data_IF_407317254396
#
_entry.id   IF_407317254396
#
_cell.length_a   1.000
_cell.length_b   1.000
_cell.length_c   1.000
_cell.angle_alpha   90.00
_cell.angle_beta   90.00
_cell.angle_gamma   90.00
#
_symmetry.space_group_name_H-M   'P 1'
#
loop_
_entity.id
_entity.type
_entity.pdbx_description
1 polymer ?
#
# COMPACT_ATOMS: atom_id res chain seq x y z
N UNK A 1 27.45 8.23 -18.65
CA UNK A 1 27.59 7.25 -18.08
C UNK A 1 26.56 6.31 -18.63
N UNK A 2 26.72 5.14 -19.19
CA UNK A 2 25.10 4.50 -19.24
C UNK A 2 24.59 3.70 -18.61
N UNK A 3 23.68 4.27 -17.85
CA UNK A 3 22.42 4.03 -17.11
C UNK A 3 22.22 2.19 -17.79
N UNK A 4 22.26 0.81 -17.37
CA UNK A 4 21.93 -0.21 -17.37
C UNK A 4 20.56 -0.05 -16.96
N UNK A 5 19.46 -0.76 -16.63
CA UNK A 5 18.42 -1.22 -15.80
C UNK A 5 18.88 -2.24 -14.90
N UNK A 6 18.50 -2.09 -13.26
CA UNK A 6 19.34 -3.04 -12.38
C UNK A 6 19.09 -4.79 -12.64
N UNK A 7 18.15 -4.70 -13.28
CA UNK A 7 17.89 -5.99 -13.76
C UNK A 7 18.98 -6.72 -14.81
N UNK A 8 19.71 -6.09 -15.44
CA UNK A 8 21.35 -6.31 -16.07
C UNK A 8 22.01 -6.11 -15.84
N UNK A 9 22.06 -6.22 -13.95
CA UNK A 9 23.57 -5.87 -13.44
C UNK A 9 24.48 -7.27 -13.38
N UNK A 10 25.46 -6.73 -13.31
CA UNK A 10 26.40 -7.87 -13.53
C UNK A 10 26.48 -9.06 -12.22
N UNK A 11 25.79 -7.94 -10.96
CA UNK A 11 26.22 -8.62 -9.61
C UNK A 11 24.48 -9.04 -9.53
N UNK A 12 24.61 -10.85 -9.20
CA UNK A 12 23.40 -11.30 -9.00
C UNK A 12 22.45 -10.14 -7.96
N UNK A 13 23.44 -10.04 -6.81
CA UNK A 13 22.47 -9.24 -5.75
C UNK A 13 21.81 -8.54 -6.39
N UNK A 14 21.90 -7.32 -7.10
CA UNK A 14 21.77 -6.08 -7.61
C UNK A 14 20.63 -6.04 -8.43
N UNK A 15 20.67 -7.52 -9.41
CA UNK A 15 19.15 -7.80 -10.02
C UNK A 15 18.12 -8.22 -8.93
N UNK A 16 18.60 -8.95 -8.03
CA UNK A 16 17.56 -9.05 -7.18
C UNK A 16 16.73 -8.08 -6.19
N UNK A 17 17.63 -7.03 -6.35
CA UNK A 17 17.18 -6.11 -5.20
C UNK A 17 15.77 -5.43 -5.48
N UNK A 18 15.36 -5.49 -6.76
CA UNK A 18 13.88 -4.46 -7.01
C UNK A 18 13.33 -5.39 -6.63
N UNK A 19 13.58 -6.98 -6.75
CA UNK A 19 12.07 -7.94 -6.09
C UNK A 19 11.95 -7.87 -4.46
N UNK A 20 13.46 -7.65 -4.15
CA UNK A 20 13.58 -7.43 -2.85
C UNK A 20 12.52 -6.38 -2.15
N UNK A 21 12.70 -5.16 -2.85
CA UNK A 21 12.45 -3.91 -2.41
C UNK A 21 10.87 -4.21 -2.81
N UNK A 22 10.65 -4.58 -3.71
CA UNK A 22 9.06 -5.08 -3.70
C UNK A 22 8.52 -5.97 -3.15
N UNK A 23 8.58 -6.93 -2.14
CA UNK A 23 8.11 -7.44 -1.35
C UNK A 23 8.56 -6.77 -0.17
N UNK A 24 9.67 -6.18 0.08
CA UNK A 24 9.73 -5.12 1.81
C UNK A 24 8.45 -3.96 1.41
N UNK A 25 8.00 -3.35 0.28
CA UNK A 25 7.11 -2.53 0.38
C UNK A 25 5.53 -3.08 0.59
N UNK A 26 5.38 -4.45 -0.35
CA UNK A 26 4.23 -4.84 0.18
C UNK A 26 4.25 -5.17 2.11
N UNK A 27 4.97 -5.84 2.43
CA UNK A 27 4.82 -5.45 4.12
C UNK A 27 4.72 -4.69 4.66
N UNK A 28 5.41 -3.37 4.66
CA UNK A 28 5.17 -2.42 4.92
C UNK A 28 3.86 -1.58 4.71
N UNK A 29 3.32 -1.88 3.70
CA UNK A 29 2.02 -1.49 3.84
C UNK A 29 1.19 -2.60 4.55
N UNK A 30 0.98 -3.56 4.59
CA UNK A 30 -0.10 -4.52 5.28
C UNK A 30 0.62 -4.19 6.94
N UNK A 31 1.71 -4.10 7.25
CA UNK A 31 2.25 -3.55 8.88
C UNK A 31 1.29 -1.95 8.57
N UNK A 32 1.18 -1.48 8.26
CA UNK A 32 1.14 -0.39 8.07
C UNK A 32 -0.17 -0.24 8.40
N UNK A 33 -1.08 -0.38 7.86
CA UNK A 33 -2.54 -0.74 7.67
C UNK A 33 -3.08 -1.82 8.92
N UNK A 34 -2.35 -2.31 9.38
CA UNK A 34 -2.99 -3.15 10.72
C UNK A 34 -2.32 -2.40 12.24
N UNK A 35 -1.56 -1.52 11.64
CA UNK A 35 -0.86 -0.96 13.07
C UNK A 35 -1.54 0.56 13.28
N UNK A 36 -2.19 1.13 12.20
CA UNK A 36 -2.60 2.59 11.42
C UNK A 36 -1.21 3.36 11.49
N UNK A 37 -0.68 3.03 11.26
CA UNK A 37 0.76 3.94 10.75
C UNK A 37 1.17 4.44 9.54
N UNK A 38 1.86 5.08 9.39
CA UNK A 38 1.88 6.47 7.69
C UNK A 38 3.00 5.40 7.20
N UNK A 39 2.97 5.16 6.05
CA UNK A 39 4.53 5.73 4.89
C UNK A 39 4.24 6.53 4.76
N UNK A 40 5.49 7.11 5.14
CA UNK A 40 6.47 8.11 4.61
C UNK A 40 6.71 8.49 3.51
N UNK A 41 6.60 9.02 1.88
CA UNK A 41 7.44 9.00 1.01
C UNK A 41 7.65 10.09 0.82
N UNK A 42 8.67 10.52 -0.39
CA UNK A 42 8.97 12.18 -0.74
C UNK A 42 8.55 11.98 -2.45
N UNK A 43 7.87 12.79 -2.86
CA UNK A 43 7.55 12.61 -4.39
C UNK A 43 7.98 14.30 -4.19
N UNK A 44 8.79 14.85 -5.64
CA UNK A 44 9.40 15.67 -5.97
C UNK A 44 9.57 16.67 -5.13
N UNK A 45 10.55 16.29 -4.50
CA UNK A 45 10.99 16.95 -2.90
C UNK A 45 9.82 16.70 -1.90
N UNK A 46 8.68 16.74 -2.21
CA UNK A 46 7.72 17.20 -0.65
C UNK A 46 7.57 15.48 -0.18
N UNK A 47 7.54 15.99 1.41
CA UNK A 47 7.18 14.62 2.13
C UNK A 47 5.74 14.50 2.62
N UNK A 48 5.38 13.07 2.14
CA UNK A 48 3.57 12.80 1.98
C UNK A 48 3.75 11.72 3.36
N UNK A 49 2.75 11.62 3.81
CA UNK A 49 2.35 10.58 4.35
C UNK A 49 1.33 9.73 4.22
N UNK A 50 1.14 8.73 3.24
CA UNK A 50 0.45 8.06 2.90
C UNK A 50 -0.36 6.57 3.78
N UNK A 51 -1.85 6.57 4.20
CA UNK A 51 -2.19 6.20 5.17
C UNK A 51 -2.70 4.58 4.26
N UNK A 52 -2.37 3.45 4.10
CA UNK A 52 -3.08 2.04 3.42
C UNK A 52 -4.21 2.06 4.04
N UNK A 53 -5.11 1.87 3.37
CA UNK A 53 -6.54 1.60 3.65
C UNK A 53 -6.38 0.18 4.17
N UNK A 54 -6.65 0.32 5.69
CA UNK A 54 -7.37 -1.40 5.86
C UNK A 54 -8.33 -1.98 4.64
N UNK A 55 -7.76 -3.19 4.53
CA UNK A 55 -8.92 -3.99 3.62
C UNK A 55 -9.89 -4.54 4.44
N UNK A 56 -10.35 -3.56 5.43
CA UNK A 56 -11.52 -3.62 5.97
C UNK A 56 -13.01 -2.96 4.95
N UNK A 57 -13.03 -4.67 4.06
CA UNK A 57 -13.94 -4.14 3.30
C UNK A 57 -15.19 -3.18 4.16
N UNK A 58 -15.97 -2.37 3.15
CA UNK A 58 -16.95 -1.58 3.61
C UNK A 58 -18.33 -2.28 3.00
N UNK A 59 -18.79 -3.36 4.55
CA UNK A 59 -19.69 -3.79 4.49
C UNK A 59 -21.22 -3.25 4.27
N UNK A 60 -21.23 -2.91 2.92
CA UNK A 60 -22.61 -1.87 2.98
C UNK A 60 -23.86 -2.43 3.43
N UNK A 61 -24.20 -2.30 4.74
CA UNK A 61 -25.11 -2.58 5.52
C UNK A 61 -26.48 -2.26 4.53
N UNK A 62 -27.25 -3.31 4.09
CA UNK A 62 -28.40 -2.19 3.55
C UNK A 62 -29.53 -2.18 4.63
N UNK A 63 -29.80 -1.17 4.73
CA UNK A 63 -30.88 -0.20 5.79
C UNK A 63 -32.23 -0.98 5.19
N UNK A 64 -32.66 -1.70 6.43
CA UNK A 64 -33.97 -2.32 6.21
C UNK A 64 -35.17 -1.02 6.36
N UNK A 65 -36.13 -0.85 5.37
CA UNK A 65 -37.50 0.39 5.31
C UNK A 65 -37.64 -0.29 7.10
N UNK A 66 -37.72 0.86 7.60
CA UNK A 66 -38.88 0.96 8.81
C UNK A 66 -40.39 0.47 8.29
N UNK A 67 -41.34 -0.55 9.31
CA UNK A 67 -42.46 -1.23 9.18
C UNK A 67 -43.49 0.12 9.53
N UNK A 68 -43.92 0.87 8.77
CA UNK A 68 -44.95 1.77 8.72
C UNK A 68 -46.05 0.84 9.14
N UNK A 69 -46.26 1.28 10.82
CA UNK A 69 -47.57 0.95 11.68
C UNK A 69 -48.01 2.94 11.40
N UNK A 70 -49.08 2.89 10.55
CA UNK A 70 -50.26 4.14 10.88
C UNK A 70 -51.26 3.21 10.33
N UNK A 71 -52.70 2.97 11.36
CA UNK A 71 -53.97 2.94 11.31
C UNK A 71 -54.69 2.51 10.11
#
# INVERSE_FOLDING_TARGET
>A
MRHRPIELARDPDLRLALQAMQRAAHRARELAARTGTAIVIVRNGVMEHVYPAREDVLVVVPQTPSHNRDD
#
